data_IF_613038651242
#
_entry.id   IF_613038651242
#
_cell.length_a   1.000
_cell.length_b   1.000
_cell.length_c   1.000
_cell.angle_alpha   90.00
_cell.angle_beta   90.00
_cell.angle_gamma   90.00
#
_symmetry.space_group_name_H-M   'P 1'
#
loop_
_entity.id
_entity.type
_entity.pdbx_description
1 polymer ?
#
# COMPACT_ATOMS: atom_id res chain seq x y z
N UNK A 1 5.31 -16.58 -23.11
CA UNK A 1 5.09 -15.18 -23.56
C UNK A 1 6.68 -14.67 -24.11
N UNK A 2 7.00 -13.81 -25.23
CA UNK A 2 8.06 -13.62 -26.29
C UNK A 2 8.79 -12.35 -24.89
N UNK A 3 8.42 -11.54 -24.18
CA UNK A 3 8.43 -10.44 -23.10
C UNK A 3 8.00 -10.78 -22.27
N UNK A 4 9.27 -10.34 -21.07
CA UNK A 4 8.91 -10.09 -19.42
C UNK A 4 9.02 -8.81 -19.66
N UNK A 5 8.23 -8.83 -17.84
CA UNK A 5 9.07 -7.22 -17.33
C UNK A 5 10.15 -6.53 -17.72
N UNK A 6 11.29 -7.82 -16.89
CA UNK A 6 12.62 -7.21 -16.87
C UNK A 6 13.13 -7.34 -18.52
N UNK A 7 12.35 -7.90 -19.25
CA UNK A 7 12.74 -7.02 -21.12
C UNK A 7 12.64 -6.49 -21.34
N UNK A 8 11.34 -5.71 -20.59
CA UNK A 8 10.98 -3.97 -21.22
C UNK A 8 11.86 -3.14 -20.40
N UNK A 9 12.43 -3.22 -19.06
CA UNK A 9 13.36 -2.32 -18.26
C UNK A 9 14.71 -2.55 -18.86
N UNK A 10 14.86 -3.46 -19.72
CA UNK A 10 16.57 -3.65 -20.02
C UNK A 10 16.55 -3.09 -21.37
N UNK A 11 15.52 -2.68 -22.01
CA UNK A 11 15.63 -2.29 -23.55
C UNK A 11 15.73 -1.14 -23.41
N UNK A 12 16.71 -0.85 -24.32
CA UNK A 12 17.89 0.33 -24.87
C UNK A 12 17.41 0.84 -26.01
N UNK A 13 16.85 1.62 -26.79
CA UNK A 13 16.90 2.47 -27.86
C UNK A 13 18.06 2.65 -28.66
N UNK A 14 18.12 2.69 -29.87
CA UNK A 14 19.93 3.64 -30.11
C UNK A 14 19.42 5.17 -30.43
N UNK A 15 19.99 5.60 -30.39
CA UNK A 15 19.54 7.60 -30.82
C UNK A 15 19.76 7.76 -32.04
N UNK A 16 18.35 8.22 -32.54
CA UNK A 16 18.01 8.48 -33.79
C UNK A 16 19.23 8.89 -34.73
N UNK A 17 19.82 8.46 -36.32
CA UNK A 17 20.73 9.08 -37.07
C UNK A 17 20.65 10.49 -37.11
N UNK A 18 21.55 11.11 -37.10
CA UNK A 18 22.34 12.96 -37.09
C UNK A 18 21.42 13.57 -38.22
N UNK A 19 20.34 14.25 -37.99
CA UNK A 19 19.63 14.81 -38.53
C UNK A 19 17.97 14.41 -39.00
N UNK A 20 17.68 12.88 -38.35
CA UNK A 20 16.56 12.74 -37.95
C UNK A 20 15.68 12.79 -36.39
N UNK A 21 14.71 13.38 -35.90
CA UNK A 21 14.22 13.90 -35.07
C UNK A 21 13.48 11.95 -34.76
N UNK A 22 14.08 11.87 -33.10
CA UNK A 22 13.37 10.66 -32.43
C UNK A 22 12.27 10.72 -31.73
N UNK A 23 11.70 10.12 -30.78
CA UNK A 23 10.52 10.00 -29.73
C UNK A 23 11.42 10.88 -28.24
N UNK A 24 11.03 11.79 -27.62
CA UNK A 24 11.26 11.87 -26.54
C UNK A 24 11.82 11.14 -25.12
N UNK A 25 13.03 11.37 -25.14
CA UNK A 25 13.75 10.12 -23.82
C UNK A 25 12.52 9.86 -22.85
N UNK A 26 12.28 10.94 -21.89
CA UNK A 26 11.37 11.02 -20.86
C UNK A 26 10.45 10.56 -21.57
N UNK A 27 9.62 10.92 -22.37
CA UNK A 27 8.28 10.14 -22.49
C UNK A 27 8.30 8.26 -23.09
N UNK A 28 9.23 8.58 -23.33
CA UNK A 28 9.53 6.73 -23.61
C UNK A 28 9.63 6.20 -22.31
N UNK A 29 10.35 6.79 -21.31
CA UNK A 29 10.76 6.03 -20.59
C UNK A 29 9.54 5.85 -19.30
N UNK A 30 8.98 6.84 -19.17
CA UNK A 30 7.38 7.11 -18.21
C UNK A 30 6.48 5.92 -19.02
N UNK A 31 6.16 5.59 -20.41
CA UNK A 31 5.56 4.58 -21.18
C UNK A 31 5.87 3.08 -21.05
N UNK A 32 7.14 3.27 -21.03
CA UNK A 32 8.09 2.13 -20.69
C UNK A 32 7.44 1.39 -19.43
N UNK A 33 7.73 2.41 -17.98
CA UNK A 33 6.95 2.31 -16.62
C UNK A 33 5.63 1.42 -16.77
N UNK A 34 4.86 2.41 -17.23
CA UNK A 34 3.36 1.76 -17.70
C UNK A 34 3.28 0.70 -17.96
N UNK A 35 4.08 0.37 -19.06
CA UNK A 35 3.91 -0.81 -19.64
C UNK A 35 4.54 -2.40 -18.64
N UNK A 36 5.48 -1.92 -17.91
CA UNK A 36 5.98 -2.34 -17.11
C UNK A 36 5.28 -3.56 -16.07
N UNK A 37 4.49 -1.90 -15.32
CA UNK A 37 3.66 -2.34 -14.43
C UNK A 37 2.31 -3.17 -15.25
N UNK A 38 2.04 -2.68 -16.52
CA UNK A 38 0.81 -3.55 -17.13
C UNK A 38 1.34 -5.00 -17.27
N UNK A 39 2.33 -4.77 -17.55
CA UNK A 39 2.85 -6.74 -17.80
C UNK A 39 3.01 -7.30 -16.12
N UNK A 40 3.52 -6.79 -15.31
CA UNK A 40 3.69 -7.20 -14.13
C UNK A 40 2.18 -7.75 -13.36
N UNK A 41 0.97 -6.65 -13.48
CA UNK A 41 -0.47 -7.32 -13.15
C UNK A 41 -1.25 -8.52 -14.17
N UNK A 42 -0.18 -7.91 -15.89
CA UNK A 42 -1.28 -9.35 -15.96
C UNK A 42 -0.81 -10.35 -15.89
N UNK A 43 0.67 -11.06 -15.74
CA UNK A 43 1.01 -11.76 -15.34
C UNK A 43 0.40 -12.29 -13.79
N UNK A 44 0.43 -11.42 -12.66
CA UNK A 44 0.03 -11.62 -11.52
C UNK A 44 -1.90 -12.51 -12.14
N UNK A 45 -2.40 -11.91 -12.58
CA UNK A 45 -4.15 -12.16 -13.12
C UNK A 45 -3.85 -13.53 -13.73
N UNK A 46 -3.23 -13.66 -14.58
CA UNK A 46 -2.95 -15.09 -15.98
C UNK A 46 -2.16 -16.33 -14.46
N UNK A 47 -1.30 -15.71 -13.27
CA UNK A 47 -1.39 -16.79 -12.33
C UNK A 47 -2.53 -16.90 -11.59
N UNK A 48 -3.42 -15.85 -11.04
CA UNK A 48 -4.23 -15.78 -10.05
C UNK A 48 -5.33 -16.96 -10.80
N UNK A 49 -6.23 -16.51 -12.31
CA UNK A 49 -6.62 -17.20 -13.60
C UNK A 49 -6.58 -18.50 -13.38
N UNK A 50 -5.12 -18.94 -13.54
CA UNK A 50 -4.83 -20.41 -13.50
C UNK A 50 -4.58 -21.25 -12.19
N UNK A 51 -4.73 -20.38 -10.78
CA UNK A 51 -4.66 -20.77 -9.46
C UNK A 51 -6.26 -21.22 -9.38
N UNK A 52 -7.26 -20.55 -10.26
CA UNK A 52 -8.52 -20.20 -10.15
C UNK A 52 -9.18 -21.41 -10.69
N UNK A 53 -8.48 -21.83 -12.49
CA UNK A 53 -8.79 -22.81 -12.91
C UNK A 53 -8.73 -24.61 -12.41
N UNK A 54 -6.95 -24.07 -11.23
CA UNK A 54 -6.78 -25.51 -10.68
C UNK A 54 -7.63 -26.10 -9.69
N UNK A 55 -8.11 -24.83 -9.44
CA UNK A 55 -9.08 -25.07 -8.05
C UNK A 55 -10.17 -25.38 -8.18
N UNK A 56 -10.89 -24.56 -9.32
CA UNK A 56 -12.00 -25.22 -10.22
C UNK A 56 -11.69 -26.87 -10.73
N UNK A 57 -10.85 -27.00 -11.18
CA UNK A 57 -10.57 -28.23 -11.85
C UNK A 57 -10.88 -29.26 -10.36
N UNK A 58 -9.81 -29.33 -9.61
CA UNK A 58 -9.93 -29.72 -8.38
C UNK A 58 -11.38 -30.30 -7.65
N UNK A 59 -12.18 -28.58 -7.62
CA UNK A 59 -13.69 -28.90 -7.15
C UNK A 59 -14.43 -29.54 -8.31
N UNK A 60 -14.03 -29.23 -9.46
CA UNK A 60 -15.16 -30.12 -10.46
C UNK A 60 -14.56 -31.81 -10.39
N UNK A 61 -12.75 -32.28 -10.22
CA UNK A 61 -12.51 -33.36 -10.51
C UNK A 61 -13.08 -34.02 -8.98
N UNK A 62 -13.10 -33.61 -7.41
CA UNK A 62 -13.62 -33.77 -6.30
C UNK A 62 -15.17 -34.15 -6.50
N UNK A 63 -16.08 -33.26 -6.70
CA UNK A 63 -17.07 -33.28 -7.39
C UNK A 63 -17.17 -34.53 -8.29
N UNK A 64 -16.92 -34.60 -9.03
CA UNK A 64 -16.53 -35.93 -10.03
C UNK A 64 -16.12 -37.38 -9.30
N UNK A 65 -15.58 -37.19 -8.70
CA UNK A 65 -14.54 -38.14 -7.64
C UNK A 65 -15.78 -38.76 -6.43
N UNK A 66 -16.42 -37.37 -5.94
CA UNK A 66 -17.94 -37.30 -5.23
C UNK A 66 -18.64 -38.53 -5.52
N UNK A 67 -19.23 -37.79 -6.82
CA UNK A 67 -19.87 -38.36 -7.86
C UNK A 67 -19.65 -39.98 -8.29
N UNK A 68 -18.32 -40.19 -8.86
CA UNK A 68 -18.05 -41.57 -8.83
C UNK A 68 -17.81 -42.59 -7.89
N UNK A 69 -17.69 -41.78 -6.61
CA UNK A 69 -17.88 -42.89 -5.29
C UNK A 69 -19.31 -43.56 -4.76
N UNK A 70 -20.05 -42.64 -5.75
CA UNK A 70 -21.25 -43.16 -5.77
C UNK A 70 -22.01 -43.98 -6.56
N UNK A 71 -21.11 -44.25 -8.08
CA UNK A 71 -22.09 -44.43 -8.77
C UNK A 71 -21.25 -46.32 -9.08
N UNK A 72 -21.41 -47.02 -8.21
CA UNK A 72 -20.73 -48.17 -8.16
C UNK A 72 -21.98 -48.95 -7.15
N UNK A 73 -22.41 -49.08 -6.41
CA UNK A 73 -23.61 -49.42 -5.95
C UNK A 73 -25.11 -48.70 -6.32
N UNK A 74 -25.89 -49.29 -7.04
CA UNK A 74 -27.00 -48.71 -6.78
C UNK A 74 -27.88 -48.81 -8.44
N UNK A 75 -27.64 -49.59 -9.05
CA UNK A 75 -28.89 -49.33 -10.08
C UNK A 75 -30.10 -50.14 -9.47
N UNK A 76 -30.97 -49.54 -9.87
CA UNK A 76 -32.23 -49.39 -9.30
C UNK A 76 -32.48 -48.43 -8.14
N UNK A 77 -32.75 -47.31 -8.50
CA UNK A 77 -33.96 -45.91 -7.70
C UNK A 77 -33.91 -44.85 -8.47
N UNK A 78 -34.59 -44.54 -9.05
CA UNK A 78 -34.90 -43.40 -9.56
C UNK A 78 -35.86 -42.18 -8.71
N UNK A 79 -35.65 -41.36 -7.92
CA UNK A 79 -36.42 -40.31 -7.06
C UNK A 79 -35.65 -40.20 -5.52
N UNK A 80 -34.84 -38.71 -5.42
CA UNK A 80 -34.67 -38.23 -4.13
C UNK A 80 -33.05 -38.08 -3.73
N UNK A 81 -32.37 -38.01 -4.72
CA UNK A 81 -31.23 -36.68 -4.22
C UNK A 81 -32.15 -35.70 -4.08
N UNK A 82 -32.22 -34.33 -3.48
CA UNK A 82 -32.62 -32.98 -3.74
C UNK A 82 -31.44 -32.34 -4.67
N UNK A 83 -32.01 -31.97 -5.59
CA UNK A 83 -31.20 -31.26 -6.86
C UNK A 83 -30.79 -29.86 -5.87
N UNK A 84 -29.90 -29.78 -5.82
CA UNK A 84 -29.18 -28.09 -5.61
C UNK A 84 -29.41 -28.08 -7.28
N UNK A 85 -30.43 -26.80 -7.54
CA UNK A 85 -30.46 -26.09 -8.45
C UNK A 85 -29.25 -24.94 -9.43
N UNK A 86 -28.59 -25.94 -9.44
CA UNK A 86 -27.14 -24.76 -9.88
C UNK A 86 -27.73 -23.72 -11.07
N UNK A 87 -28.69 -23.60 -11.59
CA UNK A 87 -29.32 -22.47 -12.05
C UNK A 87 -29.67 -21.25 -10.74
N UNK A 88 -29.92 -22.07 -9.98
CA UNK A 88 -30.00 -20.77 -8.74
C UNK A 88 -29.20 -20.80 -7.80
N UNK A 89 -28.10 -21.54 -7.88
CA UNK A 89 -26.51 -21.16 -7.46
C UNK A 89 -25.90 -19.92 -8.21
N UNK A 90 -25.93 -20.17 -9.76
CA UNK A 90 -25.45 -19.55 -10.26
C UNK A 90 -26.41 -17.92 -10.15
N UNK A 91 -27.49 -17.95 -10.48
CA UNK A 91 -27.89 -16.64 -9.97
C UNK A 91 -27.62 -15.50 -8.67
N UNK A 92 -27.40 -16.51 -7.81
CA UNK A 92 -27.29 -15.75 -6.24
C UNK A 92 -25.71 -15.66 -6.35
N UNK A 93 -24.89 -16.18 -7.00
CA UNK A 93 -23.95 -15.87 -7.29
C UNK A 93 -23.18 -14.67 -8.12
N UNK A 94 -24.09 -14.62 -9.00
CA UNK A 94 -23.84 -13.11 -9.74
C UNK A 94 -24.19 -11.72 -9.26
N UNK A 95 -25.71 -12.19 -8.23
CA UNK A 95 -26.02 -11.27 -7.27
C UNK A 95 -25.53 -10.76 -6.25
N UNK A 96 -24.64 -11.64 -5.61
CA UNK A 96 -23.53 -11.54 -4.88
C UNK A 96 -22.53 -11.05 -5.66
N UNK A 97 -21.99 -11.11 -6.80
CA UNK A 97 -20.90 -10.38 -7.24
C UNK A 97 -21.06 -9.02 -7.76
N UNK A 98 -22.19 -9.20 -7.76
CA UNK A 98 -22.83 -7.82 -8.16
C UNK A 98 -22.92 -6.60 -7.34
N UNK A 99 -23.53 -7.51 -5.88
CA UNK A 99 -23.34 -6.18 -4.80
C UNK A 99 -22.17 -5.98 -4.30
N UNK A 100 -21.21 -7.02 -4.51
CA UNK A 100 -19.92 -6.20 -4.20
C UNK A 100 -18.84 -5.51 -4.99
N UNK A 101 -19.43 -5.78 -6.67
CA UNK A 101 -18.69 -4.89 -7.23
C UNK A 101 -19.56 -3.22 -7.25
N UNK A 102 -20.89 -3.29 -6.54
CA UNK A 102 -21.21 -2.08 -6.64
C UNK A 102 -20.73 -1.27 -5.41
N UNK A 103 -20.46 -2.25 -4.14
CA UNK A 103 -20.09 -1.75 -2.96
C UNK A 103 -18.65 -1.24 -3.43
N UNK A 104 -17.43 -1.76 -3.99
CA UNK A 104 -16.06 -1.47 -4.20
C UNK A 104 -16.57 -0.08 -5.20
N UNK A 105 -17.46 -0.69 -6.17
CA UNK A 105 -17.38 0.98 -7.08
C UNK A 105 -18.04 2.57 -6.50
N UNK A 106 -18.31 2.23 -5.33
CA UNK A 106 -19.40 3.33 -4.74
C UNK A 106 -18.11 3.68 -3.77
N UNK A 107 -17.35 2.77 -2.84
CA UNK A 107 -16.07 3.22 -2.08
C UNK A 107 -14.82 4.03 -3.11
N UNK A 108 -14.58 2.98 -4.21
CA UNK A 108 -13.66 3.91 -5.19
C UNK A 108 -14.47 5.37 -5.81
N UNK A 109 -15.53 5.65 -5.75
CA UNK A 109 -16.43 6.61 -5.91
C UNK A 109 -16.00 7.94 -5.19
N UNK A 110 -16.39 7.55 -3.95
CA UNK A 110 -16.17 8.01 -2.61
C UNK A 110 -14.68 8.54 -2.30
N UNK A 111 -14.04 7.68 -2.47
CA UNK A 111 -12.47 7.48 -2.55
C UNK A 111 -12.04 8.79 -3.30
N UNK A 112 -12.43 8.59 -4.92
CA UNK A 112 -12.32 9.64 -5.84
C UNK A 112 -12.73 11.05 -5.66
N UNK A 113 -13.87 11.14 -4.76
CA UNK A 113 -14.57 12.51 -4.56
C UNK A 113 -13.39 12.94 -3.48
N UNK A 114 -13.29 12.12 -2.54
CA UNK A 114 -12.49 12.84 -1.22
C UNK A 114 -11.36 13.52 -1.72
N UNK A 115 -10.89 12.76 -2.27
CA UNK A 115 -9.54 12.85 -3.44
C UNK A 115 -9.38 14.58 -3.82
N UNK A 116 -10.60 14.42 -4.73
CA UNK A 116 -10.64 15.86 -5.57
C UNK A 116 -11.05 17.15 -4.80
N UNK A 117 -11.98 16.80 -3.93
CA UNK A 117 -11.96 17.91 -2.82
C UNK A 117 -10.93 17.93 -1.77
N UNK A 118 -9.69 17.20 -1.17
CA UNK A 118 -8.82 17.35 -0.63
C UNK A 118 -7.78 18.29 -1.97
N UNK A 119 -8.08 17.68 -3.48
CA UNK A 119 -7.12 18.41 -4.17
C UNK A 119 -7.56 19.84 -4.47
N UNK A 120 -8.75 20.28 -4.49
CA UNK A 120 -9.45 21.66 -4.37
C UNK A 120 -9.38 22.30 -3.06
N UNK A 121 -9.46 21.98 -2.11
CA UNK A 121 -9.10 22.94 -0.97
C UNK A 121 -7.45 22.69 -1.06
N UNK A 122 -6.91 22.02 -1.72
CA UNK A 122 -5.36 22.37 -1.48
C UNK A 122 -4.90 23.60 -2.41
N UNK A 123 -5.80 23.94 -3.91
CA UNK A 123 -6.03 24.52 -5.15
C UNK A 123 -6.12 26.22 -3.89
N UNK A 124 -7.36 26.27 -3.68
CA UNK A 124 -8.03 27.20 -3.04
C UNK A 124 -6.57 27.07 -2.05
N UNK A 125 -5.77 26.98 -0.83
CA UNK A 125 -4.85 27.63 -0.18
C UNK A 125 -3.33 27.34 -1.21
N UNK A 126 -3.05 27.36 -2.30
CA UNK A 126 -2.19 27.56 -3.25
C UNK A 126 -2.52 29.26 -3.33
N UNK A 127 -4.27 29.14 -3.88
CA UNK A 127 -4.53 30.68 -4.49
C UNK A 127 -4.47 31.63 -3.35
N UNK A 128 -4.53 31.61 -1.98
CA UNK A 128 -4.37 32.26 -1.37
C UNK A 128 -2.89 32.67 -0.57
N UNK A 129 -2.14 31.84 -0.84
CA UNK A 129 -0.64 31.98 -0.45
C UNK A 129 -0.15 32.52 -1.96
N UNK A 130 -0.48 32.53 -2.79
CA UNK A 130 -0.47 33.83 -4.09
C UNK A 130 -0.75 34.77 -3.66
N UNK A 131 -1.89 34.81 -3.50
CA UNK A 131 -2.78 36.30 -3.23
C UNK A 131 -1.61 37.27 -2.37
N UNK A 132 -1.57 36.49 -1.22
CA UNK A 132 -0.66 36.90 0.05
C UNK A 132 0.94 37.12 -0.33
N UNK A 133 1.15 36.59 -0.96
CA UNK A 133 2.65 36.49 -1.57
C UNK A 133 2.65 38.13 -2.43
N UNK A 134 1.72 38.26 -3.03
CA UNK A 134 1.57 39.28 -4.41
C UNK A 134 1.01 40.95 -3.33
N UNK A 135 0.04 40.85 -2.64
CA UNK A 135 -0.14 41.86 -1.94
C UNK A 135 1.30 42.22 -0.81
N UNK A 136 2.07 40.98 -0.46
CA UNK A 136 3.63 41.33 0.62
C UNK A 136 4.21 42.26 -0.72
N UNK A 137 4.47 41.90 -1.64
CA UNK A 137 5.26 42.41 -3.05
C UNK A 137 5.04 44.07 -2.71
N UNK A 138 3.62 44.33 -3.45
CA UNK A 138 3.17 44.92 -3.36
C UNK A 138 2.95 45.94 -2.06
N UNK A 139 3.38 45.98 -1.18
CA UNK A 139 3.41 46.64 -0.16
C UNK A 139 5.18 46.69 0.43
N UNK A 140 5.64 45.83 -0.22
CA UNK A 140 7.54 46.37 -0.68
C UNK A 140 7.48 46.95 -1.09
N UNK A 141 6.80 46.90 -2.43
CA UNK A 141 7.27 48.17 -4.04
C UNK A 141 6.90 49.25 -2.88
N UNK A 142 6.11 49.72 -2.57
CA UNK A 142 4.95 50.95 -2.16
C UNK A 142 6.43 51.36 -0.75
N UNK A 143 6.30 50.49 -0.19
CA UNK A 143 7.53 51.06 0.86
C UNK A 143 8.75 51.91 0.25
N UNK A 144 9.27 50.59 -0.45
CA UNK A 144 10.53 51.27 -1.41
C UNK A 144 10.32 52.96 -2.27
N UNK A 145 9.17 52.74 -2.70
CA UNK A 145 8.27 53.95 -3.14
C UNK A 145 9.08 55.32 -1.88
N UNK A 146 8.35 54.98 -1.41
CA UNK A 146 7.89 56.08 -0.21
C UNK A 146 9.31 56.58 0.38
N UNK A 147 10.15 55.54 0.58
CA UNK A 147 11.65 55.47 1.35
C UNK A 147 12.33 56.59 0.36
N UNK A 148 12.04 56.18 -1.06
CA UNK A 148 13.38 57.00 -2.20
C UNK A 148 12.56 58.85 -2.56
N UNK A 149 11.07 58.35 -2.06
CA UNK A 149 10.13 60.12 -2.12
C UNK A 149 10.75 60.60 -1.16
N UNK A 150 10.88 59.88 -0.29
CA UNK A 150 11.39 60.70 1.37
C UNK A 150 13.17 61.06 1.35
N UNK A 151 13.79 59.98 0.22
CA UNK A 151 15.52 60.60 0.03
C UNK A 151 15.39 61.62 -1.06
N UNK A 152 14.00 62.04 -1.58
CA UNK A 152 14.27 62.92 -2.76
C UNK A 152 13.98 64.36 -2.07
N UNK A 153 13.09 64.04 -0.79
CA UNK A 153 12.24 65.64 -0.32
C UNK A 153 13.45 66.23 0.69
N UNK A 154 14.93 65.69 1.24
CA UNK A 154 15.83 66.01 2.16
C UNK A 154 16.49 66.67 1.05
N UNK A 155 16.80 66.28 0.14
CA UNK A 155 17.97 67.57 -0.85
C UNK A 155 17.38 68.70 -1.18
N UNK A 156 16.35 68.67 -1.48
CA UNK A 156 15.75 69.62 -1.36
C UNK A 156 15.44 71.05 -0.68
N UNK A 157 14.87 70.54 0.85
CA UNK A 157 14.88 71.15 2.12
C UNK A 157 16.42 71.99 2.58
N UNK A 158 18.21 71.56 1.95
CA UNK A 158 18.93 72.00 2.67
C UNK A 158 19.17 73.10 1.41
N UNK A 159 18.48 72.84 0.08
CA UNK A 159 18.95 73.90 -0.27
C UNK A 159 17.62 76.01 -0.38
N UNK A 160 16.95 75.28 0.68
CA UNK A 160 15.95 76.58 1.10
C UNK A 160 16.54 77.26 2.14
N UNK A 161 17.99 77.21 2.77
CA UNK A 161 18.02 78.13 3.93
C UNK A 161 19.42 79.14 3.48
N UNK A 162 20.00 79.20 2.51
CA UNK A 162 20.56 79.84 1.89
C UNK A 162 20.91 81.53 1.12
N UNK A 163 19.28 81.84 1.65
CA UNK A 163 19.26 82.84 0.65
C UNK A 163 18.16 83.86 1.50
N UNK A 164 18.54 84.85 2.45
CA UNK A 164 18.37 85.93 3.11
C UNK A 164 19.53 87.05 3.76
N UNK A 165 20.05 87.27 2.90
CA UNK A 165 21.10 88.40 3.59
C UNK A 165 21.16 89.61 2.88
N UNK A 166 20.99 90.99 3.74
CA UNK A 166 21.29 92.11 3.52
C UNK A 166 20.71 92.45 2.31
N UNK A 167 19.66 94.10 2.63
CA UNK A 167 18.92 94.93 2.03
C UNK A 167 18.56 95.99 3.08
N UNK A 168 19.30 97.08 3.32
CA UNK A 168 18.62 98.45 3.66
C UNK A 168 19.92 99.11 3.79
N UNK A 169 19.73 100.55 3.19
CA UNK A 169 21.12 101.36 3.44
C UNK A 169 20.39 102.70 4.13
N UNK A 170 21.11 103.30 4.10
CA UNK A 170 20.57 104.98 4.34
C UNK A 170 21.73 105.85 4.65
N UNK A 171 21.57 106.82 3.39
CA UNK A 171 22.38 108.20 3.21
C UNK A 171 22.21 109.11 4.93
N UNK A 172 22.41 109.97 4.79
CA UNK A 172 22.76 111.46 5.07
C UNK A 172 23.46 112.36 6.06
N UNK A 173 24.06 113.11 5.78
CA UNK A 173 24.60 114.81 5.78
C UNK A 173 25.23 114.80 7.02
N UNK A 174 26.40 115.59 6.14
CA UNK A 174 27.05 116.73 7.08
C UNK A 174 25.89 117.73 7.76
N UNK A 175 26.48 118.38 8.90
CA UNK A 175 25.98 119.16 10.00
C UNK A 175 27.39 119.64 10.62
N UNK A 176 27.79 120.60 10.97
CA UNK A 176 29.01 121.39 12.03
C UNK A 176 28.51 121.26 13.68
N UNK A 177 28.82 120.05 14.26
CA UNK A 177 28.73 120.43 15.74
C UNK A 177 29.87 121.06 16.80
N UNK A 178 29.16 121.47 17.90
CA UNK A 178 29.87 122.24 18.50
C UNK A 178 30.20 120.75 19.52
N UNK A 179 31.24 120.97 20.02
CA UNK A 179 32.01 120.31 21.03
C UNK A 179 31.30 119.51 22.19
N UNK A 180 30.48 119.98 22.97
CA UNK A 180 29.33 119.60 23.81
C UNK A 180 28.66 118.65 22.91
N UNK A 181 28.12 118.39 21.66
CA UNK A 181 27.05 117.66 20.69
C UNK A 181 27.75 116.43 20.62
N UNK A 182 29.14 116.68 20.13
CA UNK A 182 30.10 115.37 19.99
C UNK A 182 30.25 114.71 21.11
N UNK A 183 30.67 115.66 22.30
CA UNK A 183 30.63 114.36 23.81
C UNK A 183 29.46 114.21 23.90
N UNK A 184 28.08 114.69 23.97
CA UNK A 184 26.96 113.66 23.96
C UNK A 184 26.54 112.75 23.52
N UNK A 185 26.83 112.88 22.05
CA UNK A 185 26.86 111.70 20.88
C UNK A 185 28.14 110.29 21.06
N UNK A 186 28.84 110.80 21.61
CA UNK A 186 29.99 109.83 22.15
C UNK A 186 29.75 109.40 23.01
N UNK A 187 28.88 109.45 23.98
CA UNK A 187 28.57 109.39 25.19
C UNK A 187 27.38 108.10 24.67
N UNK A 188 26.43 108.82 24.16
CA UNK A 188 25.26 107.81 23.45
C UNK A 188 25.68 106.63 22.34
N UNK A 189 26.74 106.71 22.12
CA UNK A 189 27.57 105.72 20.86
C UNK A 189 27.97 104.93 21.77
N UNK A 190 28.90 105.25 22.67
CA UNK A 190 29.27 104.28 23.76
C UNK A 190 28.43 103.21 24.24
N UNK A 191 27.30 104.16 24.99
CA UNK A 191 26.09 103.41 25.59
C UNK A 191 25.23 102.09 24.43
N UNK A 192 25.15 102.69 23.55
CA UNK A 192 24.78 101.93 22.17
C UNK A 192 26.07 100.64 21.92
N UNK A 193 27.26 101.27 21.73
CA UNK A 193 27.95 100.09 21.68
C UNK A 193 27.83 98.95 22.87
N UNK A 194 28.37 99.42 24.09
CA UNK A 194 28.11 98.20 25.42
C UNK A 194 26.87 97.72 25.27
N UNK A 195 25.65 98.15 24.75
CA UNK A 195 24.34 97.17 24.97
C UNK A 195 24.45 96.46 23.38
N UNK A 196 24.85 96.90 22.38
CA UNK A 196 25.65 95.85 21.29
C UNK A 196 26.70 95.24 21.74
N UNK A 197 27.36 95.08 21.93
CA UNK A 197 28.21 94.16 22.67
C UNK A 197 27.57 93.01 24.15
N UNK A 198 27.09 93.68 24.81
CA UNK A 198 26.03 92.85 25.66
C UNK A 198 24.96 91.90 24.79
N UNK A 199 23.87 92.53 24.47
CA UNK A 199 23.54 91.81 22.87
C UNK A 199 23.96 90.70 22.42
N UNK A 200 24.86 90.96 22.01
CA UNK A 200 25.80 90.18 20.90
C UNK A 200 26.67 88.93 22.24
N UNK A 201 26.72 89.25 23.26
CA UNK A 201 27.69 88.05 24.02
C UNK A 201 26.07 87.31 24.42
N UNK A 202 25.22 87.83 24.73
CA UNK A 202 23.51 87.58 25.60
C UNK A 202 23.15 86.49 24.21
N UNK A 203 22.57 86.83 23.20
CA UNK A 203 22.41 86.03 21.76
C UNK A 203 23.63 85.18 21.50
N UNK A 204 25.19 85.24 21.69
CA UNK A 204 26.09 83.97 21.21
C UNK A 204 25.90 82.78 22.32
N UNK A 205 25.65 83.27 23.96
CA UNK A 205 25.26 82.82 25.04
C UNK A 205 24.05 81.52 24.57
N UNK A 206 23.14 82.24 24.35
CA UNK A 206 22.16 81.65 24.22
C UNK A 206 21.80 80.76 23.34
N UNK A 207 22.48 81.25 21.83
CA UNK A 207 22.94 80.25 20.51
C UNK A 207 23.49 78.82 21.16
N UNK A 208 24.49 79.43 21.90
CA UNK A 208 25.80 78.42 22.81
C UNK A 208 24.80 77.21 23.45
N UNK A 209 23.73 77.76 24.20
CA UNK A 209 22.67 76.77 25.38
C UNK A 209 21.89 76.31 24.27
N UNK A 210 20.92 76.54 23.20
CA UNK A 210 20.23 76.24 22.72
C UNK A 210 21.01 74.78 21.57
N UNK A 211 22.32 74.65 21.13
CA UNK A 211 23.20 73.91 20.59
C UNK A 211 23.23 73.09 21.23
N UNK A 212 23.84 73.25 22.69
CA UNK A 212 24.40 72.56 23.57
C UNK A 212 22.81 70.97 23.73
N UNK A 213 21.65 71.99 23.73
CA UNK A 213 20.59 70.74 24.52
C UNK A 213 20.28 70.65 23.21
N UNK A 214 20.31 71.24 21.83
CA UNK A 214 20.15 70.46 20.68
C UNK A 214 20.93 68.79 20.34
N UNK A 215 21.91 69.12 20.91
CA UNK A 215 23.16 68.38 20.65
C UNK A 215 22.68 67.02 21.89
N UNK A 216 22.51 67.74 23.33
CA UNK A 216 22.21 66.53 23.96
C UNK A 216 20.37 65.76 23.85
N UNK A 217 19.68 66.29 22.98
CA UNK A 217 18.57 65.95 22.89
C UNK A 217 18.99 64.87 21.79
N UNK A 218 19.66 64.78 20.55
CA UNK A 218 19.86 64.49 19.76
C UNK A 218 20.58 63.22 19.95
N UNK A 219 21.25 63.20 20.91
CA UNK A 219 22.17 62.08 21.81
C UNK A 219 21.35 61.24 22.92
N UNK A 220 19.96 61.84 22.48
CA UNK A 220 19.32 60.92 23.68
C UNK A 220 18.62 60.18 22.75
N UNK A 221 18.34 61.00 21.70
CA UNK A 221 17.10 60.45 20.90
C UNK A 221 18.04 59.14 19.71
N UNK A 222 19.57 59.48 19.81
CA UNK A 222 20.11 58.00 19.58
C UNK A 222 20.22 56.84 19.95
N UNK A 223 20.48 57.42 21.21
CA UNK A 223 20.92 56.52 22.51
C UNK A 223 19.23 55.29 22.59
N UNK A 224 18.27 56.41 22.74
CA UNK A 224 16.77 55.49 22.89
C UNK A 224 16.54 54.67 21.29
N UNK A 225 16.94 55.23 20.47
CA UNK A 225 16.55 54.42 19.28
C UNK A 225 17.48 53.36 19.16
N UNK A 226 19.16 53.42 19.53
CA UNK A 226 20.03 52.35 19.41
C UNK A 226 19.10 51.25 20.89
N UNK A 227 18.80 51.50 21.81
CA UNK A 227 18.47 50.28 22.77
C UNK A 227 17.16 50.18 22.36
N UNK A 228 16.07 50.66 21.62
CA UNK A 228 14.90 49.99 21.02
C UNK A 228 15.28 49.24 20.39
N UNK A 229 16.42 49.48 18.97
CA UNK A 229 16.69 48.76 18.15
C UNK A 229 17.99 47.43 18.84
N UNK A 230 18.35 47.79 19.42
CA UNK A 230 19.21 46.58 20.44
C UNK A 230 18.12 45.42 20.67
N UNK A 231 17.21 46.01 21.56
CA UNK A 231 15.77 45.51 22.77
C UNK A 231 15.39 44.43 21.70
N UNK A 232 14.73 44.99 20.10
CA UNK A 232 14.23 44.55 19.47
C UNK A 232 14.83 43.48 18.39
N UNK A 233 16.32 43.42 18.29
CA UNK A 233 17.06 42.50 17.68
C UNK A 233 17.01 40.96 18.72
N UNK A 234 17.20 41.33 20.26
CA UNK A 234 17.17 40.49 21.11
C UNK A 234 16.13 39.50 20.63
N UNK A 235 15.09 40.70 21.27
CA UNK A 235 13.49 39.49 21.35
C UNK A 235 13.07 38.89 20.13
N UNK A 236 14.09 39.10 18.85
CA UNK A 236 13.92 38.56 17.78
C UNK A 236 14.45 37.63 17.56
N UNK A 237 15.88 37.35 18.19
CA UNK A 237 16.65 36.17 18.35
C UNK A 237 16.47 35.47 19.15
N UNK A 238 15.98 35.71 20.47
CA UNK A 238 15.04 34.67 21.45
C UNK A 238 14.30 33.94 20.47
N UNK A 239 13.09 34.61 19.96
CA UNK A 239 12.25 34.00 19.58
C UNK A 239 12.70 32.90 18.37
N UNK A 240 13.25 33.45 17.60
CA UNK A 240 13.58 32.86 16.24
C UNK A 240 14.34 31.51 17.13
N UNK A 241 15.54 31.37 18.06
CA UNK A 241 16.42 30.57 18.74
C UNK A 241 14.83 29.17 19.37
N UNK A 242 14.14 29.63 20.12
CA UNK A 242 12.78 29.55 20.65
C UNK A 242 11.98 28.64 19.20
N UNK A 243 11.73 28.93 18.00
CA UNK A 243 11.04 28.07 17.10
C UNK A 243 12.19 27.11 16.72
N UNK A 244 13.49 27.62 16.57
CA UNK A 244 14.24 26.64 16.27
C UNK A 244 14.15 25.02 16.94
N UNK A 245 14.42 25.38 18.13
CA UNK A 245 14.38 24.42 19.46
C UNK A 245 13.44 23.80 19.75
N UNK A 246 11.74 24.41 19.66
CA UNK A 246 10.69 23.71 19.52
C UNK A 246 10.48 22.73 18.10
N UNK A 247 10.55 23.39 16.84
CA UNK A 247 10.97 23.02 15.75
C UNK A 247 11.74 21.33 15.86
N UNK A 248 12.82 21.48 16.43
CA UNK A 248 13.84 20.23 16.77
C UNK A 248 13.41 19.08 17.81
N UNK A 249 12.63 19.67 18.56
CA UNK A 249 11.93 19.13 19.70
C UNK A 249 10.74 18.08 18.71
N UNK A 250 10.24 18.91 18.11
CA UNK A 250 8.90 18.34 17.05
C UNK A 250 9.27 16.96 16.24
N UNK A 251 10.67 17.89 15.82
CA UNK A 251 11.02 16.63 14.46
C UNK A 251 11.73 15.13 15.19
N UNK A 252 12.73 15.10 16.46
CA UNK A 252 13.10 14.46 17.53
C UNK A 252 11.67 13.09 17.86
N UNK A 253 10.69 14.39 18.32
CA UNK A 253 9.42 13.26 18.75
C UNK A 253 9.23 12.59 17.73
N UNK A 254 8.76 13.01 16.42
CA UNK A 254 8.32 12.48 15.60
C UNK A 254 8.95 10.99 14.83
N UNK A 255 10.21 11.39 14.69
CA UNK A 255 11.65 10.14 14.34
C UNK A 255 11.06 9.41 14.96
N UNK A 256 11.22 9.49 16.72
CA UNK A 256 10.69 8.32 17.79
C UNK A 256 9.61 7.38 17.52
N UNK A 257 8.61 8.52 17.10
CA UNK A 257 7.62 7.88 17.14
C UNK A 257 7.10 6.84 15.90
N UNK A 258 7.91 7.10 14.57
CA UNK A 258 7.90 6.95 13.63
C UNK A 258 9.01 5.25 14.05
N UNK A 259 9.58 5.34 14.68
CA UNK A 259 10.82 4.23 15.04
C UNK A 259 10.14 3.56 15.79
N UNK A 260 9.25 3.76 16.74
CA UNK A 260 8.55 3.28 17.48
C UNK A 260 7.46 2.40 16.95
N UNK A 261 6.61 2.80 15.96
CA UNK A 261 6.11 2.50 14.77
C UNK A 261 6.20 1.15 14.31
N UNK A 262 7.37 1.26 13.43
CA UNK A 262 8.37 0.82 13.07
C UNK A 262 8.61 -0.40 13.47
N UNK A 263 8.83 -0.74 14.86
CA UNK A 263 9.91 -1.49 15.70
C UNK A 263 8.05 -2.45 15.82
N UNK A 264 7.53 -1.80 16.50
CA UNK A 264 5.92 -2.22 16.46
C UNK A 264 5.46 -3.30 15.32
N UNK A 265 5.13 -2.57 14.37
CA UNK A 265 5.35 -3.05 13.06
C UNK A 265 5.71 -4.50 12.83
N UNK A 266 7.02 -4.61 12.80
CA UNK A 266 7.73 -5.75 12.57
C UNK A 266 7.62 -6.68 13.65
N UNK A 267 7.23 -6.20 14.75
CA UNK A 267 7.07 -7.41 15.74
C UNK A 267 5.85 -8.09 15.52
N UNK A 268 4.37 -7.49 15.42
CA UNK A 268 3.64 -7.75 14.76
C UNK A 268 3.67 -8.39 13.60
N UNK A 269 4.77 -8.28 12.74
CA UNK A 269 4.43 -9.44 11.79
C UNK A 269 4.92 -10.41 11.09
N UNK A 270 6.52 -10.20 12.31
CA UNK A 270 7.29 -11.85 12.48
C UNK A 270 6.29 -12.68 13.67
N UNK A 271 5.55 -11.76 14.85
CA UNK A 271 4.63 -12.93 15.49
C UNK A 271 3.66 -13.42 14.81
N UNK A 272 3.01 -12.35 13.73
CA UNK A 272 1.73 -13.24 12.80
C UNK A 272 2.37 -14.47 11.76
N UNK A 273 4.07 -13.95 11.29
CA UNK A 273 4.31 -14.68 10.53
C UNK A 273 4.84 -16.26 11.16
N UNK A 274 5.27 -16.02 12.54
CA UNK A 274 5.13 -16.94 13.26
C UNK A 274 4.12 -18.31 13.58
N UNK A 275 3.18 -17.71 13.87
CA UNK A 275 1.88 -18.15 13.98
C UNK A 275 1.65 -18.48 12.96
N UNK A 276 1.44 -17.85 11.77
CA UNK A 276 1.36 -18.87 10.23
C UNK A 276 1.99 -20.14 10.28
N UNK A 277 3.38 -20.05 10.66
CA UNK A 277 3.86 -21.19 9.66
C UNK A 277 3.62 -22.32 11.08
N UNK A 278 3.52 -21.98 12.48
CA UNK A 278 3.09 -23.03 13.37
C UNK A 278 1.54 -23.69 12.95
N UNK A 279 0.45 -22.70 12.82
CA UNK A 279 -0.73 -23.39 12.70
C UNK A 279 -0.59 -23.88 11.19
N UNK A 280 0.26 -23.52 10.05
CA UNK A 280 0.10 -24.64 8.96
C UNK A 280 1.23 -25.63 8.82
N UNK A 281 2.30 -26.21 9.90
CA UNK A 281 3.26 -27.13 10.25
C UNK A 281 2.21 -28.16 10.89
N UNK A 282 1.36 -27.26 11.98
CA UNK A 282 -0.10 -28.18 12.53
C UNK A 282 -1.24 -28.68 12.05
N UNK A 283 -1.01 -27.80 10.79
CA UNK A 283 -1.88 -28.60 9.61
C UNK A 283 -2.31 -29.57 9.56
N UNK A 284 -0.22 -29.43 8.47
CA UNK A 284 -0.03 -30.40 7.55
C UNK A 284 0.43 -31.53 8.52
N UNK A 285 1.16 -31.75 9.75
CA UNK A 285 1.19 -32.74 10.60
C UNK A 285 -0.37 -33.55 10.87
N UNK A 286 -1.62 -32.96 10.80
CA UNK A 286 -2.65 -33.30 11.67
C UNK A 286 -3.22 -34.04 10.36
N UNK A 287 -2.89 -33.66 8.93
CA UNK A 287 -2.97 -34.26 7.80
C UNK A 287 -2.51 -35.71 7.34
N UNK A 288 -1.09 -35.57 7.56
CA UNK A 288 -0.18 -36.42 7.61
C UNK A 288 -1.05 -37.62 8.40
N UNK A 289 -1.27 -37.34 9.71
CA UNK A 289 -1.72 -38.60 10.73
C UNK A 289 -3.15 -39.13 10.65
N UNK A 290 -3.94 -38.31 9.81
CA UNK A 290 -4.86 -38.63 9.22
C UNK A 290 -4.75 -39.42 7.98
N UNK A 291 -3.83 -39.44 7.33
CA UNK A 291 -3.62 -39.77 5.92
C UNK A 291 -3.30 -41.29 6.38
N UNK A 292 -2.13 -41.58 7.11
CA UNK A 292 -1.66 -42.56 8.07
C UNK A 292 -2.65 -43.29 8.41
N UNK A 293 -3.37 -43.05 9.24
CA UNK A 293 -4.53 -43.40 9.89
C UNK A 293 -5.42 -44.37 9.13
N UNK A 294 -5.67 -43.49 8.15
CA UNK A 294 -6.56 -43.91 6.95
C UNK A 294 -5.66 -45.26 6.03
N UNK A 295 -4.16 -45.15 5.86
CA UNK A 295 -3.86 -46.27 5.04
C UNK A 295 -3.76 -47.32 5.67
N UNK A 296 -3.33 -47.18 7.62
CA UNK A 296 -3.29 -48.62 8.20
C UNK A 296 -4.37 -48.88 7.99
N UNK A 297 -5.90 -48.36 8.55
CA UNK A 297 -7.10 -48.94 8.61
C UNK A 297 -7.43 -49.91 7.22
N UNK A 298 -6.63 -49.24 5.72
CA UNK A 298 -6.97 -49.59 4.59
C UNK A 298 -6.86 -50.89 4.66
N UNK A 299 -5.23 -51.17 4.64
CA UNK A 299 -4.26 -52.31 5.29
C UNK A 299 -5.03 -53.28 6.07
N UNK A 300 -5.38 -52.61 7.36
CA UNK A 300 -6.33 -54.22 8.17
C UNK A 300 -7.06 -54.83 7.40
N UNK A 301 -8.02 -53.65 6.65
CA UNK A 301 -9.47 -54.41 6.06
C UNK A 301 -8.94 -55.43 4.68
N UNK A 302 -8.10 -54.80 4.19
CA UNK A 302 -7.09 -55.90 3.07
C UNK A 302 -6.93 -56.66 3.16
N UNK A 303 -6.17 -57.43 4.86
CA UNK A 303 -5.48 -58.36 5.26
C UNK A 303 -6.97 -59.23 5.81
N UNK A 304 -7.99 -58.76 6.49
CA UNK A 304 -9.09 -59.19 6.85
C UNK A 304 -9.77 -59.99 5.96
N UNK A 305 -9.69 -58.98 5.03
CA UNK A 305 -10.70 -59.79 3.30
C UNK A 305 -10.35 -61.11 2.97
N UNK A 306 -8.57 -60.76 2.96
CA UNK A 306 -7.57 -61.59 2.57
C UNK A 306 -7.81 -63.22 3.28
N UNK A 307 -7.60 -63.23 4.56
CA UNK A 307 -8.15 -64.13 5.38
C UNK A 307 -9.46 -64.96 5.06
N UNK A 308 -10.59 -63.89 5.19
CA UNK A 308 -11.91 -64.43 4.81
C UNK A 308 -11.46 -64.95 3.95
N UNK A 309 -11.49 -64.54 2.12
CA UNK A 309 -11.09 -65.32 1.05
C UNK A 309 -10.62 -66.25 1.07
N UNK A 310 -9.52 -66.48 1.71
CA UNK A 310 -8.50 -67.71 2.01
C UNK A 310 -9.28 -68.66 2.71
N UNK A 311 -10.21 -68.14 3.61
CA UNK A 311 -10.63 -69.22 4.16
C UNK A 311 -11.70 -69.74 3.36
N UNK A 312 -12.50 -68.67 2.89
CA UNK A 312 -13.83 -69.38 1.95
C UNK A 312 -13.00 -70.17 0.89
N UNK A 313 -12.00 -70.30 0.43
CA UNK A 313 -11.36 -70.87 -0.77
C UNK A 313 -10.94 -72.56 -0.70
N UNK A 314 -10.39 -72.30 1.20
CA UNK A 314 -9.80 -73.29 1.43
C UNK A 314 -10.93 -74.29 1.75
N UNK A 315 -12.31 -73.91 2.34
CA UNK A 315 -13.28 -74.62 2.70
C UNK A 315 -13.86 -75.18 1.34
N UNK A 316 -14.40 -74.24 0.19
CA UNK A 316 -14.53 -74.75 -1.34
C UNK A 316 -13.68 -76.31 -1.68
N UNK A 317 -12.40 -75.87 -1.60
CA UNK A 317 -11.45 -76.86 -1.71
C UNK A 317 -11.77 -77.98 -1.00
N UNK A 318 -11.78 -78.46 0.40
CA UNK A 318 -11.85 -79.02 1.22
C UNK A 318 -13.32 -79.78 0.93
N UNK A 319 -14.54 -78.79 0.15
CA UNK A 319 -15.60 -79.45 -0.07
C UNK A 319 -15.86 -80.43 -1.25
N UNK A 320 -14.56 -80.12 -2.39
CA UNK A 320 -14.43 -80.38 -3.52
C UNK A 320 -13.68 -81.47 -3.24
N UNK A 321 -12.87 -81.52 -2.54
CA UNK A 321 -11.65 -82.68 -2.31
C UNK A 321 -12.77 -83.81 -1.61
N UNK A 322 -13.64 -83.75 -0.99
CA UNK A 322 -14.85 -84.83 -0.13
C UNK A 322 -15.59 -85.21 -1.08
N UNK A 323 -16.24 -84.56 -1.88
CA UNK A 323 -16.88 -84.95 -2.99
C UNK A 323 -16.21 -85.79 -3.85
N UNK A 324 -15.26 -85.42 -4.19
CA UNK A 324 -14.32 -86.39 -5.37
C UNK A 324 -14.23 -88.11 -4.13
N UNK A 325 -13.81 -87.71 -3.20
CA UNK A 325 -13.70 -89.31 -2.45
C UNK A 325 -14.81 -89.93 -2.43
N UNK A 326 -16.28 -88.92 -2.18
CA UNK A 326 -17.77 -89.25 -2.41
C UNK A 326 -17.71 -90.10 -3.77
N UNK A 327 -17.27 -89.63 -4.58
CA UNK A 327 -17.68 -90.46 -6.26
C UNK A 327 -16.87 -91.74 -6.55
N UNK A 328 -15.70 -91.41 -5.93
CA UNK A 328 -14.79 -92.51 -6.38
C UNK A 328 -15.57 -93.70 -5.70
N UNK A 329 -15.82 -93.20 -4.37
CA UNK A 329 -16.34 -94.61 -3.55
C UNK A 329 -17.81 -95.05 -4.39
N UNK A 330 -18.63 -94.32 -4.58
CA UNK A 330 -19.46 -94.56 -5.57
C UNK A 330 -19.18 -95.08 -6.65
N UNK A 331 -18.23 -95.07 -7.33
CA UNK A 331 -17.72 -94.97 -8.68
C UNK A 331 -17.51 -96.91 -8.77
N UNK A 332 -16.22 -97.04 -7.46
CA UNK A 332 -16.26 -98.22 -6.79
C UNK A 332 -17.04 -99.43 -6.74
N UNK A 333 -18.70 -98.87 -6.01
CA UNK A 333 -19.58 -99.69 -5.49
C UNK A 333 -20.11 -100.15 -7.11
N UNK A 334 -20.58 -98.43 -7.54
CA UNK A 334 -20.86 -99.17 -9.10
C UNK A 334 -20.36 -100.21 -9.64
N UNK A 335 -18.81 -100.09 -10.11
CA UNK A 335 -18.34 -100.98 -10.98
C UNK A 335 -18.21 -102.80 -10.14
N UNK A 336 -18.37 -102.78 -8.90
CA UNK A 336 -18.70 -103.78 -8.57
C UNK A 336 -19.86 -104.21 -8.31
N UNK A 337 -21.21 -103.56 -8.13
CA UNK A 337 -22.78 -104.05 -8.62
C UNK A 337 -22.74 -104.41 -10.06
N UNK A 338 -22.13 -104.20 -11.19
CA UNK A 338 -22.31 -103.57 -12.21
C UNK A 338 -21.66 -105.10 -12.73
N UNK A 339 -20.42 -105.21 -12.18
CA UNK A 339 -19.77 -106.99 -12.48
C UNK A 339 -20.55 -107.90 -11.88
N UNK A 340 -20.88 -108.07 -10.78
CA UNK A 340 -21.85 -108.63 -10.19
C UNK A 340 -23.27 -109.51 -10.87
N UNK A 341 -23.97 -108.10 -11.33
CA UNK A 341 -25.16 -108.04 -12.03
C UNK A 341 -24.75 -108.33 -13.81
N UNK A 342 -24.08 -108.52 -14.48
CA UNK A 342 -23.66 -108.54 -15.68
C UNK A 342 -22.93 -110.70 -15.15
N UNK A 343 -21.99 -110.70 -14.32
CA UNK A 343 -22.12 -111.90 -13.92
C UNK A 343 -23.09 -112.89 -13.44
N UNK A 344 -23.84 -112.64 -12.66
CA UNK A 344 -25.18 -113.54 -12.92
C UNK A 344 -26.03 -113.38 -14.28
N UNK A 345 -26.04 -112.74 -14.90
CA UNK A 345 -26.70 -112.63 -16.21
C UNK A 345 -26.35 -113.70 -16.95
N UNK A 346 -24.76 -113.39 -16.97
CA UNK A 346 -24.12 -114.77 -17.35
C UNK A 346 -24.28 -115.92 -16.73
N UNK A 347 -24.42 -116.08 -15.34
CA UNK A 347 -24.82 -117.31 -15.16
C UNK A 347 -26.35 -118.02 -15.51
N UNK A 348 -26.92 -117.20 -15.39
CA UNK A 348 -28.64 -117.27 -15.85
C UNK A 348 -28.84 -118.03 -17.34
N UNK A 349 -27.88 -117.52 -17.87
CA UNK A 349 -27.77 -117.60 -19.43
C UNK A 349 -27.43 -119.07 -19.53
N UNK A 350 -26.00 -119.47 -19.03
CA UNK A 350 -25.32 -120.50 -18.97
C UNK A 350 -26.54 -121.42 -17.75
N UNK A 351 -27.38 -121.33 -17.12
CA UNK A 351 -28.29 -122.24 -16.73
C UNK A 351 -29.10 -122.26 -17.88
N UNK A 352 -29.78 -121.50 -17.95
CA UNK A 352 -30.92 -121.76 -19.08
C UNK A 352 -30.25 -122.43 -20.40
N UNK A 353 -28.97 -122.33 -20.68
CA UNK A 353 -28.31 -123.12 -21.67
C UNK A 353 -28.13 -124.43 -21.35
N UNK A 354 -28.27 -125.06 -19.97
CA UNK A 354 -28.08 -125.85 -19.91
C UNK A 354 -29.26 -126.78 -19.35
N UNK A 355 -30.50 -126.11 -19.25
CA UNK A 355 -31.65 -126.46 -19.69
C UNK A 355 -32.01 -126.84 -20.67
N UNK A 356 -31.23 -127.13 -21.90
CA UNK A 356 -32.00 -127.32 -22.82
C UNK A 356 -32.15 -129.30 -23.11
N UNK A 357 -33.78 -129.47 -23.11
CA UNK A 357 -34.16 -131.11 -22.90
C UNK A 357 -33.43 -131.69 -23.84
N UNK A 358 -32.76 -132.69 -23.36
CA UNK A 358 -32.17 -133.70 -24.18
C UNK A 358 -33.27 -134.79 -24.18
N UNK A 359 -34.10 -134.93 -25.43
CA UNK A 359 -34.98 -135.27 -25.69
C UNK A 359 -34.09 -136.62 -26.75
N UNK A 360 -33.96 -137.33 -25.34
CA UNK A 360 -33.53 -139.27 -25.47
C UNK A 360 -34.88 -140.33 -25.55
N UNK A 361 -35.29 -140.95 -26.41
CA UNK A 361 -36.05 -141.50 -26.09
C UNK A 361 -35.65 -142.75 -27.46
N UNK A 362 -36.29 -144.00 -27.28
CA UNK A 362 -35.61 -144.59 -27.55
C UNK A 362 -35.82 -145.95 -28.74
N UNK A 363 -35.23 -146.78 -29.04
CA UNK A 363 -35.53 -147.35 -30.37
C UNK A 363 -36.53 -148.77 -29.90
N UNK A 364 -37.06 -148.75 -31.14
CA UNK A 364 -37.96 -150.39 -31.37
C UNK A 364 -39.32 -149.93 -32.25
N UNK A 365 -39.51 -150.06 -33.22
CA UNK A 365 -39.74 -151.83 -34.02
C UNK A 365 -39.58 -151.94 -35.92
#
# INVERSE_FOLDING_TARGET
>A
MPLTPADVHNVAFNKPPIGKRGYNEDEVDQFLDLVEDALVQFQEENEDLKQQVEELEAQVAGGTSSAASSSTAGAATAAASKSVDEAALRKEIEEKLRSEYASKLDDASKAAQKAQNDAKSAQDQLQRAQADAKAARDEAEKAKAEAKAAASSNTTKAAAVGAVGAGTGAAVATGAANVDTHMQAAKVLGLAQEMADRLTSEARSESKSMLDEAREAAEKQIEEANSTSNRTLEDARANAEKQIAEAQNRADTLVNEADAKAKNLISEAEKKSAATLAASTSRAEAQIRQAEDKANALQADAERKHTETMAAVKEQQNALETRIAELQTFEREYRTRLKSLLEGQLEELNARGSSAPTNNKPSGE
#
